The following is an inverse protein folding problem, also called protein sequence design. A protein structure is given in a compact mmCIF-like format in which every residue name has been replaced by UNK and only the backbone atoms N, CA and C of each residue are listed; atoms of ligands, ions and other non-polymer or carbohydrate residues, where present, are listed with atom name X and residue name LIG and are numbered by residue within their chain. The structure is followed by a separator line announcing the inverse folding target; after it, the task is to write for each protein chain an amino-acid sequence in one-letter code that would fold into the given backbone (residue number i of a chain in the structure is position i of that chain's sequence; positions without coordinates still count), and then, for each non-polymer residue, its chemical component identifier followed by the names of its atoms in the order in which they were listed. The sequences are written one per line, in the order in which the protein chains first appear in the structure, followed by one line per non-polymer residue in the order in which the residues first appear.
data_IF_438978546218
#
_entry.id   IF_438978546218
#
_cell.length_a   1.000
_cell.length_b   1.000
_cell.length_c   1.000
_cell.angle_alpha   90.00
_cell.angle_beta   90.00
_cell.angle_gamma   90.00
#
_symmetry.space_group_name_H-M   'P 1'
#
loop_
_entity.id
_entity.type
_entity.pdbx_description
1 polymer ?
#
# COMPACT_ATOMS: atom_id res chain seq x y z
N UNK A 1 -22.44 16.11 9.73
CA UNK A 1 -21.45 15.77 8.88
C UNK A 1 -20.53 15.15 10.04
N UNK A 2 -20.77 13.24 10.95
CA UNK A 2 -19.74 13.00 11.23
C UNK A 2 -19.40 11.69 10.60
N UNK A 3 -18.29 11.61 10.05
CA UNK A 3 -17.53 10.65 8.89
C UNK A 3 -16.60 11.05 8.62
N UNK A 4 -15.48 10.20 7.44
CA UNK A 4 -14.24 10.52 6.92
C UNK A 4 -14.65 10.93 5.61
N UNK A 5 -15.87 10.80 5.07
CA UNK A 5 -16.52 10.82 3.64
C UNK A 5 -16.01 12.28 2.94
N UNK A 6 -15.95 13.18 3.71
CA UNK A 6 -15.11 14.45 2.46
C UNK A 6 -13.82 14.16 2.22
N UNK A 7 -12.68 13.35 3.26
CA UNK A 7 -11.38 13.12 3.34
C UNK A 7 -11.42 12.02 2.33
N UNK A 8 -12.48 10.89 1.89
CA UNK A 8 -12.11 9.88 0.91
C UNK A 8 -12.40 10.03 0.05
N UNK A 9 -13.94 11.30 0.03
CA UNK A 9 -13.68 11.85 -1.77
C UNK A 9 -12.80 13.06 -2.07
N UNK A 10 -11.69 13.38 -1.18
CA UNK A 10 -10.83 14.37 -1.23
C UNK A 10 -9.75 12.99 -2.17
N UNK A 11 -9.53 11.97 -1.39
CA UNK A 11 -8.69 11.44 -1.81
C UNK A 11 -9.08 10.75 -3.25
N UNK A 12 -10.18 10.30 -3.75
CA UNK A 12 -10.68 10.14 -4.44
C UNK A 12 -10.34 10.61 -6.04
N UNK A 13 -11.15 11.82 -5.79
CA UNK A 13 -11.58 12.67 -6.86
C UNK A 13 -10.48 13.82 -7.20
N UNK A 14 -9.33 14.26 -6.22
CA UNK A 14 -8.20 15.66 -6.07
C UNK A 14 -7.13 15.06 -6.22
N UNK A 15 -7.08 13.76 -5.19
CA UNK A 15 -5.41 13.25 -4.91
C UNK A 15 -5.05 12.10 -5.65
N UNK A 16 -6.00 11.00 -6.00
CA UNK A 16 -5.68 10.29 -6.87
C UNK A 16 -4.94 10.97 -8.05
N UNK A 17 -6.02 11.77 -9.28
CA UNK A 17 -5.43 12.18 -10.40
C UNK A 17 -4.03 12.38 -10.81
N UNK A 18 -3.71 13.03 -9.56
CA UNK A 18 -2.61 13.75 -9.30
C UNK A 18 -1.20 12.86 -8.87
N UNK A 19 -1.26 12.03 -7.39
CA UNK A 19 -0.87 10.54 -7.61
C UNK A 19 -0.69 10.39 -8.43
N UNK A 20 -1.54 9.85 -9.80
CA UNK A 20 -1.25 8.91 -10.84
C UNK A 20 -0.46 9.42 -11.82
N UNK A 21 -0.68 10.82 -11.77
CA UNK A 21 0.12 11.81 -12.92
C UNK A 21 1.42 11.88 -12.45
N UNK A 22 1.92 12.04 -11.31
CA UNK A 22 3.03 12.17 -10.89
C UNK A 22 3.89 10.89 -9.90
N UNK A 23 3.26 9.67 -10.39
CA UNK A 23 3.32 8.61 -9.82
C UNK A 23 5.25 8.21 -10.13
N UNK A 24 5.95 8.58 -11.42
CA UNK A 24 7.02 8.29 -11.46
C UNK A 24 8.15 9.40 -10.83
N UNK A 25 7.30 10.28 -9.91
CA UNK A 25 8.07 11.23 -8.77
C UNK A 25 8.00 10.32 -7.38
N UNK A 26 6.40 10.34 -7.41
CA UNK A 26 6.03 10.08 -5.77
C UNK A 26 6.42 8.56 -5.32
N UNK A 27 6.61 7.21 -6.59
CA UNK A 27 6.34 6.30 -5.93
C UNK A 27 7.92 5.79 -5.77
N UNK A 28 8.22 4.96 -4.54
CA UNK A 28 9.87 4.29 -4.40
C UNK A 28 10.43 5.78 -3.37
N UNK A 29 9.91 7.24 -3.26
CA UNK A 29 10.13 7.82 -2.36
C UNK A 29 9.84 7.43 -1.10
N UNK A 30 8.80 6.93 -0.53
CA UNK A 30 8.53 5.99 0.96
C UNK A 30 9.49 5.18 1.09
N UNK A 31 10.15 4.54 0.55
CA UNK A 31 11.02 2.99 0.96
C UNK A 31 11.74 3.50 1.89
N UNK A 32 12.42 4.76 2.24
CA UNK A 32 13.59 4.62 3.40
C UNK A 32 12.37 4.84 4.86
N UNK A 33 11.11 5.18 4.49
CA UNK A 33 9.86 4.88 5.83
C UNK A 33 9.94 3.90 6.26
N UNK A 34 9.41 3.24 5.10
CA UNK A 34 9.06 1.74 5.32
C UNK A 34 9.67 0.24 5.92
N UNK A 35 11.39 1.04 5.03
CA UNK A 35 12.83 -0.35 4.99
C UNK A 35 12.35 -0.11 6.94
N UNK A 36 12.49 1.00 7.41
CA UNK A 36 13.27 1.06 8.72
C UNK A 36 11.54 0.71 9.59
N UNK A 37 10.41 0.71 9.49
CA UNK A 37 9.38 0.11 9.67
C UNK A 37 9.56 -1.39 10.30
N UNK A 38 9.97 -2.07 8.79
CA UNK A 38 10.05 -3.43 8.56
C UNK A 38 10.79 -4.11 9.45
N UNK A 39 11.97 -3.54 9.86
CA UNK A 39 13.54 -3.37 10.93
C UNK A 39 12.92 -3.55 12.06
N UNK A 40 12.31 -2.05 12.28
CA UNK A 40 11.66 -2.03 13.45
C UNK A 40 10.93 -3.08 14.37
N UNK A 41 9.59 -3.79 13.37
CA UNK A 41 8.82 -4.55 13.87
C UNK A 41 9.16 -5.71 13.59
N UNK A 42 10.09 -6.18 13.23
CA UNK A 42 11.22 -7.18 13.21
C UNK A 42 10.12 -8.42 12.34
N UNK A 43 9.49 -8.13 11.58
CA UNK A 43 9.10 -8.80 10.89
C UNK A 43 9.35 -10.05 10.07
N UNK A 44 8.57 -11.29 10.48
CA UNK A 44 9.09 -12.55 10.21
C UNK A 44 8.38 -13.20 9.40
N UNK A 45 9.07 -14.79 8.54
CA UNK A 45 8.36 -15.64 7.77
C UNK A 45 7.21 -16.22 8.44
N UNK A 46 5.80 -16.26 8.36
CA UNK A 46 5.06 -16.66 8.84
C UNK A 46 3.95 -15.58 9.40
N UNK A 47 4.63 -14.52 9.48
CA UNK A 47 3.72 -13.34 9.98
C UNK A 47 2.49 -12.74 9.37
N UNK A 48 1.72 -12.21 9.76
CA UNK A 48 0.28 -11.36 9.64
C UNK A 48 0.42 -10.20 9.39
N UNK A 49 0.10 -9.44 8.23
CA UNK A 49 0.17 -7.84 8.54
C UNK A 49 -0.48 -7.30 7.95
N UNK A 50 -0.98 -5.90 8.50
CA UNK A 50 -2.08 -4.81 7.73
C UNK A 50 -1.61 -4.04 7.88
N UNK A 51 -1.58 -3.61 6.77
CA UNK A 51 -1.13 -2.25 5.77
C UNK A 51 -1.99 -1.01 5.69
N UNK A 52 -1.53 -0.09 6.21
CA UNK A 52 -3.52 0.47 6.61
C UNK A 52 -2.56 2.13 5.67
N UNK A 53 -3.62 2.34 4.14
CA UNK A 53 -3.06 3.10 3.35
C UNK A 53 -2.44 2.96 2.56
N UNK A 54 -2.19 1.73 1.94
CA UNK A 54 -1.38 1.01 1.26
C UNK A 54 -1.39 1.40 -0.22
N UNK A 55 -2.32 2.11 -0.67
CA UNK A 55 -2.07 2.72 -2.24
C UNK A 55 -1.77 2.16 -3.19
N UNK A 56 -1.05 1.97 -4.06
CA UNK A 56 -0.31 1.05 -4.96
C UNK A 56 0.37 -0.48 -4.57
N UNK A 57 -0.04 -0.56 -3.47
CA UNK A 57 0.57 -1.93 -2.57
C UNK A 57 2.23 -2.07 -2.53
N UNK A 58 2.90 -1.39 -3.29
CA UNK A 58 4.61 -1.34 -3.16
C UNK A 58 5.08 -2.55 -2.01
N UNK A 59 4.73 -1.60 -0.49
CA UNK A 59 4.98 -1.78 0.79
C UNK A 59 4.50 -3.51 0.86
N UNK A 60 2.75 -3.58 0.68
CA UNK A 60 2.63 -4.81 0.81
C UNK A 60 3.22 -5.93 0.05
N UNK A 61 4.09 -5.59 -1.47
CA UNK A 61 4.48 -7.00 -2.26
C UNK A 61 5.87 -7.30 -1.39
N UNK A 62 6.91 -5.86 -0.67
CA UNK A 62 7.71 -6.02 -0.13
C UNK A 62 7.70 -6.97 0.95
N UNK A 63 6.63 -6.61 1.71
CA UNK A 63 6.44 -7.48 3.21
C UNK A 63 6.61 -8.80 2.84
N UNK A 64 5.39 -9.45 1.89
CA UNK A 64 4.51 -10.18 1.34
C UNK A 64 5.79 -11.20 0.87
N UNK A 65 7.30 -10.71 0.12
CA UNK A 65 8.55 -11.37 0.10
C UNK A 65 9.03 -11.67 1.82
N UNK A 66 8.84 -10.80 2.57
CA UNK A 66 9.62 -11.23 3.84
C UNK A 66 8.60 -12.12 4.78
N UNK A 67 7.39 -12.00 4.88
CA UNK A 67 6.51 -13.18 5.26
C UNK A 67 6.54 -14.22 4.61
N UNK A 68 6.76 -14.61 3.56
CA UNK A 68 7.12 -15.80 2.87
C UNK A 68 5.30 -16.91 2.43
N UNK A 69 5.53 -18.00 2.18
CA UNK A 69 4.30 -18.36 1.41
C UNK A 69 3.48 -19.00 2.77
N UNK A 70 4.28 -18.79 4.37
CA UNK A 70 3.48 -19.53 5.34
C UNK A 70 2.72 -17.72 6.05
N UNK A 71 3.08 -16.83 5.57
CA UNK A 71 2.50 -15.59 5.83
C UNK A 71 1.66 -15.14 5.16
N UNK A 72 1.04 -14.08 5.14
CA UNK A 72 -0.11 -13.02 4.84
C UNK A 72 0.23 -11.19 4.92
N UNK A 73 0.05 -10.82 3.89
CA UNK A 73 -0.38 -9.38 4.01
C UNK A 73 -1.65 -9.08 3.32
N UNK A 74 -2.22 -7.77 3.98
CA UNK A 74 -3.60 -7.39 3.61
C UNK A 74 -3.30 -6.31 3.41
N UNK A 75 -3.38 -5.59 2.10
CA UNK A 75 -3.85 -4.28 2.16
C UNK A 75 -5.05 -3.48 2.03
N UNK A 76 -4.96 -2.09 2.99
CA UNK A 76 -6.39 -1.91 3.26
C UNK A 76 -5.82 -0.41 2.49
N UNK A 77 -7.06 0.36 1.44
CA UNK A 77 -6.96 1.74 1.28
C UNK A 77 -8.61 2.03 1.35
N UNK A 78 -8.90 3.88 1.50
CA UNK A 78 -9.79 4.37 0.87
C UNK A 78 -10.00 4.53 -0.46
N UNK A 79 -9.03 4.21 -1.27
CA UNK A 79 -9.17 4.84 -2.39
C UNK A 79 -9.25 3.52 -4.02
N UNK A 80 -10.21 3.61 -4.08
CA UNK A 80 -10.76 1.82 -4.94
C UNK A 80 -9.72 2.19 -6.18
N UNK A 81 -9.37 3.31 -6.76
CA UNK A 81 -8.50 3.09 -8.06
C UNK A 81 -7.21 3.11 -7.33
N UNK A 82 -6.67 3.10 -6.41
CA UNK A 82 -5.33 2.67 -5.72
C UNK A 82 -5.29 1.54 -6.06
N UNK A 83 -6.17 0.74 -4.95
CA UNK A 83 -6.43 -0.76 -4.79
C UNK A 83 -6.84 -1.61 -5.94
N UNK A 84 -7.53 -1.06 -7.40
CA UNK A 84 -7.37 -1.72 -8.73
C UNK A 84 -5.94 -2.09 -9.50
N UNK A 85 -5.27 -0.88 -8.97
CA UNK A 85 -3.75 -0.40 -9.35
C UNK A 85 -3.05 -2.02 -8.41
N UNK A 86 -3.00 -2.01 -7.13
CA UNK A 86 -2.24 -2.59 -6.61
C UNK A 86 -2.30 -4.31 -6.28
N UNK A 87 -3.83 -4.60 -6.79
CA UNK A 87 -4.13 -6.13 -7.05
C UNK A 87 -3.89 -6.19 -8.79
N UNK A 88 -3.89 -5.45 -9.58
CA UNK A 88 -3.38 -5.63 -11.05
C UNK A 88 -1.70 -6.39 -11.20
N UNK A 89 -1.03 -5.18 -10.00
CA UNK A 89 0.96 -5.13 -9.78
C UNK A 89 0.54 -6.22 -8.83
N UNK A 90 0.29 -6.30 -8.10
CA UNK A 90 0.22 -8.17 -7.00
C UNK A 90 0.23 -9.53 -7.92
N UNK A 91 -1.10 -9.65 -8.84
CA UNK A 91 -1.06 -10.63 -10.07
C UNK A 91 -0.21 -10.63 -10.99
N UNK A 92 0.30 -9.16 -11.32
CA UNK A 92 1.57 -9.25 -12.29
C UNK A 92 2.98 -9.94 -11.88
N UNK A 93 3.33 -10.24 -10.23
CA UNK A 93 4.21 -9.96 -9.27
C UNK A 93 4.50 -11.45 -9.69
N UNK A 94 3.54 -12.10 -9.11
CA UNK A 94 2.77 -14.09 -9.12
C UNK A 94 3.58 -13.66 -7.27
#
# INVERSE_FOLDING_TARGET
MNGNDDFISCWNEILVPKWNRFRHLLSGNGAVHSSMAYEYFDIKPGDKVLDIGCGYGETCLEMGRMVGPGGEVLGLDCTETFLDIANRERDEAG
#
